data_IF_134049302402
#
_entry.id   IF_134049302402
#
_cell.length_a   1.000
_cell.length_b   1.000
_cell.length_c   1.000
_cell.angle_alpha   90.00
_cell.angle_beta   90.00
_cell.angle_gamma   90.00
#
_symmetry.space_group_name_H-M   'P 1'
#
loop_
_entity.id
_entity.type
_entity.pdbx_description
1 polymer ?
#
# COMPACT_ATOMS: atom_id res chain seq x y z
N UNK A 1 35.88 -36.47 -33.49
CA UNK A 1 35.79 -37.62 -32.32
C UNK A 1 33.83 -37.88 -32.57
N UNK A 2 33.88 -38.79 -31.72
CA UNK A 2 32.62 -39.37 -31.47
C UNK A 2 31.90 -38.58 -30.71
N UNK A 3 31.13 -38.26 -30.57
CA UNK A 3 29.83 -37.33 -29.45
C UNK A 3 29.45 -38.21 -28.27
N UNK A 4 29.90 -38.54 -26.92
CA UNK A 4 29.21 -38.84 -25.92
C UNK A 4 28.61 -38.44 -25.23
N UNK A 5 27.22 -38.94 -24.60
CA UNK A 5 26.26 -37.93 -23.75
C UNK A 5 26.78 -38.28 -22.69
N UNK A 6 26.80 -37.30 -21.85
CA UNK A 6 27.61 -37.39 -19.98
C UNK A 6 26.57 -37.18 -19.36
N UNK A 7 24.87 -36.64 -19.62
CA UNK A 7 24.10 -36.28 -18.51
C UNK A 7 23.31 -35.12 -19.55
N UNK A 8 22.18 -35.15 -18.69
CA UNK A 8 21.26 -34.61 -18.54
C UNK A 8 20.89 -32.99 -17.39
N UNK A 9 20.95 -32.16 -18.00
CA UNK A 9 21.27 -30.74 -16.26
C UNK A 9 19.77 -29.86 -17.37
N UNK A 10 19.02 -29.91 -15.93
CA UNK A 10 17.92 -28.73 -16.33
C UNK A 10 16.93 -28.99 -17.43
N UNK A 11 16.85 -30.34 -18.13
CA UNK A 11 16.49 -30.41 -19.56
C UNK A 11 17.06 -30.49 -20.48
N UNK A 12 18.28 -30.21 -20.54
CA UNK A 12 19.16 -29.88 -21.32
C UNK A 12 20.81 -31.32 -21.45
N UNK A 13 20.63 -31.82 -22.45
CA UNK A 13 21.30 -32.88 -22.69
C UNK A 13 22.74 -32.45 -23.12
N UNK A 14 24.14 -32.84 -22.32
CA UNK A 14 25.46 -32.44 -22.45
C UNK A 14 26.00 -33.32 -23.00
N UNK A 15 26.57 -33.09 -24.05
CA UNK A 15 27.79 -33.80 -24.77
C UNK A 15 28.98 -33.35 -24.20
N UNK A 16 30.26 -35.01 -25.22
CA UNK A 16 31.65 -34.21 -25.09
C UNK A 16 31.97 -34.39 -26.39
N UNK A 17 33.16 -33.66 -26.93
CA UNK A 17 33.58 -32.54 -26.31
C UNK A 17 32.27 -31.57 -26.30
N UNK A 18 32.59 -30.63 -25.20
CA UNK A 18 31.37 -29.57 -24.59
C UNK A 18 31.49 -28.57 -26.28
N UNK A 19 29.83 -28.89 -26.36
CA UNK A 19 29.59 -27.55 -27.23
C UNK A 19 29.28 -26.60 -26.47
N UNK A 20 29.68 -24.96 -27.09
CA UNK A 20 28.98 -23.57 -26.61
C UNK A 20 27.58 -23.35 -26.86
N UNK A 21 26.61 -23.85 -27.72
CA UNK A 21 25.55 -23.97 -27.98
C UNK A 21 24.79 -24.66 -26.95
N UNK A 22 25.14 -25.59 -26.28
CA UNK A 22 24.31 -26.22 -25.46
C UNK A 22 24.95 -26.04 -24.01
N UNK A 23 25.96 -25.11 -23.83
CA UNK A 23 25.95 -24.72 -22.59
C UNK A 23 25.03 -23.52 -22.33
N UNK A 24 24.63 -22.33 -23.49
CA UNK A 24 24.13 -21.21 -24.28
C UNK A 24 22.81 -22.01 -23.40
N UNK A 25 22.03 -23.06 -24.23
CA UNK A 25 20.80 -23.84 -23.84
C UNK A 25 20.29 -23.81 -22.36
N UNK A 26 21.36 -24.58 -21.87
CA UNK A 26 21.99 -24.74 -19.91
C UNK A 26 21.17 -23.32 -19.29
N UNK A 27 21.90 -22.48 -20.01
CA UNK A 27 21.94 -21.07 -19.05
C UNK A 27 20.27 -20.37 -19.17
N UNK A 28 19.46 -21.05 -20.46
CA UNK A 28 18.15 -20.58 -20.39
C UNK A 28 17.40 -21.46 -19.74
N UNK A 29 17.78 -22.80 -19.48
CA UNK A 29 17.23 -23.87 -18.99
C UNK A 29 17.28 -23.52 -17.47
N UNK A 30 18.64 -23.51 -17.19
CA UNK A 30 18.62 -22.89 -15.60
C UNK A 30 18.23 -21.93 -15.13
N UNK A 31 17.76 -21.03 -15.74
CA UNK A 31 16.64 -19.50 -15.52
C UNK A 31 15.25 -19.92 -15.29
N UNK A 32 15.02 -20.82 -16.46
CA UNK A 32 13.71 -21.55 -16.63
C UNK A 32 13.25 -22.19 -14.98
N UNK A 33 13.61 -22.99 -15.04
CA UNK A 33 13.99 -23.89 -13.64
C UNK A 33 13.97 -23.29 -12.08
N UNK A 34 14.47 -22.17 -11.76
CA UNK A 34 14.79 -21.36 -10.96
C UNK A 34 13.22 -20.70 -10.73
N UNK A 35 12.83 -20.01 -11.76
CA UNK A 35 11.30 -19.55 -12.08
C UNK A 35 10.04 -20.58 -11.56
N UNK A 36 10.41 -21.99 -12.19
CA UNK A 36 9.53 -22.81 -11.86
C UNK A 36 9.93 -23.28 -10.54
N UNK A 37 10.86 -23.03 -9.86
CA UNK A 37 11.29 -23.83 -8.61
C UNK A 37 10.21 -22.26 -7.65
N UNK A 38 10.14 -21.49 -8.12
CA UNK A 38 9.96 -20.23 -7.18
C UNK A 38 8.34 -20.26 -7.35
N UNK A 39 7.74 -20.75 -8.16
CA UNK A 39 6.30 -21.02 -8.50
C UNK A 39 5.85 -22.03 -7.71
N UNK A 40 6.53 -23.10 -8.10
CA UNK A 40 5.66 -24.35 -7.45
C UNK A 40 6.21 -24.60 -6.03
N UNK A 41 7.32 -24.36 -5.69
CA UNK A 41 7.39 -24.60 -4.06
C UNK A 41 7.66 -23.31 -3.21
N UNK A 42 7.20 -22.07 -3.70
CA UNK A 42 7.07 -21.02 -2.91
C UNK A 42 8.08 -19.97 -2.64
N UNK A 43 9.68 -20.66 -3.32
CA UNK A 43 10.58 -20.33 -2.80
C UNK A 43 11.05 -19.02 -3.45
N UNK A 44 12.21 -17.65 -2.35
CA UNK A 44 12.57 -16.73 -2.84
C UNK A 44 13.75 -17.06 -4.11
N UNK A 45 14.02 -16.09 -4.73
CA UNK A 45 14.81 -16.01 -6.11
C UNK A 45 15.94 -16.67 -5.25
N UNK A 46 16.66 -15.74 -4.54
CA UNK A 46 18.19 -16.60 -3.99
C UNK A 46 18.02 -17.96 -3.22
N UNK A 47 16.58 -18.50 -2.76
CA UNK A 47 16.80 -19.89 -2.65
C UNK A 47 16.66 -20.74 -3.82
N UNK A 48 15.95 -20.39 -4.63
CA UNK A 48 15.47 -21.25 -6.15
C UNK A 48 16.96 -21.24 -6.78
N UNK A 49 17.94 -20.20 -6.67
CA UNK A 49 18.93 -19.75 -7.45
C UNK A 49 20.32 -20.85 -6.81
N UNK A 50 20.48 -21.03 -5.20
CA UNK A 50 21.20 -21.73 -5.02
C UNK A 50 20.53 -23.58 -5.07
N UNK A 51 19.36 -23.77 -5.12
CA UNK A 51 19.14 -25.17 -5.74
C UNK A 51 19.35 -25.92 -6.66
N UNK A 52 19.07 -24.67 -7.64
CA UNK A 52 19.89 -25.06 -8.92
C UNK A 52 21.16 -24.96 -9.06
N UNK A 53 22.11 -24.16 -8.21
CA UNK A 53 23.73 -23.75 -8.35
C UNK A 53 23.87 -25.41 -7.93
N UNK A 54 23.51 -26.35 -6.54
CA UNK A 54 23.79 -27.39 -5.80
C UNK A 54 23.64 -28.65 -6.86
N UNK A 55 22.66 -28.56 -8.24
CA UNK A 55 22.42 -29.64 -8.99
C UNK A 55 23.52 -29.29 -9.76
N UNK A 56 24.14 -27.95 -10.47
CA UNK A 56 24.95 -27.84 -11.39
C UNK A 56 26.49 -28.41 -10.87
N UNK A 57 26.52 -28.25 -9.11
CA UNK A 57 27.92 -28.46 -8.87
C UNK A 57 28.36 -29.95 -9.11
N UNK A 58 26.73 -30.96 -8.47
CA UNK A 58 26.44 -31.83 -8.23
C UNK A 58 26.61 -32.57 -9.78
N UNK A 59 26.13 -32.05 -10.72
CA UNK A 59 26.56 -32.46 -12.60
C UNK A 59 28.01 -32.45 -12.39
N UNK A 60 28.81 -31.42 -11.87
CA UNK A 60 30.12 -30.96 -12.33
C UNK A 60 30.68 -32.09 -11.70
N UNK A 61 30.56 -32.58 -10.64
CA UNK A 61 31.38 -33.89 -9.84
C UNK A 61 31.26 -35.02 -10.88
N UNK A 62 30.66 -35.24 -11.84
CA UNK A 62 30.39 -36.73 -12.75
C UNK A 62 31.21 -36.52 -14.01
N UNK A 63 32.05 -35.22 -13.97
CA UNK A 63 32.77 -35.07 -15.00
C UNK A 63 34.60 -35.11 -14.42
N UNK A 64 35.40 -35.10 -15.29
CA UNK A 64 36.83 -34.89 -15.37
C UNK A 64 36.77 -33.45 -14.52
N UNK A 65 37.84 -33.63 -13.69
CA UNK A 65 38.39 -32.36 -13.62
C UNK A 65 39.01 -31.13 -15.17
N UNK A 66 39.50 -31.92 -15.69
CA UNK A 66 39.49 -30.66 -17.13
C UNK A 66 37.89 -30.55 -18.38
N UNK A 67 37.39 -31.22 -17.91
CA UNK A 67 35.98 -31.00 -18.37
C UNK A 67 35.31 -29.75 -17.96
N UNK A 68 35.30 -30.23 -16.29
CA UNK A 68 34.54 -29.51 -15.02
C UNK A 68 35.12 -28.06 -15.56
N UNK A 69 35.93 -28.11 -15.49
CA UNK A 69 36.74 -26.30 -15.72
C UNK A 69 36.34 -25.74 -17.12
N UNK A 70 36.60 -26.87 -18.05
CA UNK A 70 36.29 -26.52 -19.25
C UNK A 70 34.66 -26.11 -19.68
N UNK A 71 33.59 -26.25 -18.95
CA UNK A 71 32.74 -25.92 -18.48
C UNK A 71 32.27 -24.99 -17.55
N UNK A 72 33.09 -24.97 -16.73
CA UNK A 72 32.75 -23.42 -15.89
C UNK A 72 33.48 -22.76 -16.89
N UNK A 73 34.43 -22.60 -17.39
CA UNK A 73 35.01 -21.51 -18.01
C UNK A 73 33.79 -21.00 -19.29
N UNK A 74 33.00 -22.01 -20.42
CA UNK A 74 32.74 -21.41 -20.69
C UNK A 74 30.63 -21.14 -20.20
N UNK A 75 30.70 -21.64 -19.18
CA UNK A 75 29.40 -20.93 -18.38
C UNK A 75 29.46 -19.59 -18.12
N UNK A 76 31.14 -18.95 -17.24
CA UNK A 76 31.43 -17.82 -17.08
C UNK A 76 31.31 -16.98 -18.18
N UNK A 77 31.87 -17.52 -19.07
CA UNK A 77 32.05 -16.69 -20.96
C UNK A 77 30.44 -16.12 -21.16
N UNK A 78 29.79 -17.28 -21.29
CA UNK A 78 28.24 -17.02 -21.91
C UNK A 78 27.75 -16.10 -20.48
N UNK A 79 27.61 -16.52 -19.57
CA UNK A 79 26.38 -15.61 -18.74
C UNK A 79 27.55 -13.96 -18.47
N UNK A 80 28.77 -14.00 -18.69
CA UNK A 80 28.84 -12.91 -18.74
C UNK A 80 28.60 -11.78 -19.99
N UNK A 81 28.40 -12.78 -21.02
CA UNK A 81 28.13 -12.27 -22.43
C UNK A 81 26.64 -11.64 -22.73
N UNK A 82 25.61 -12.09 -21.54
CA UNK A 82 24.50 -11.92 -21.49
C UNK A 82 23.79 -10.94 -20.34
N UNK A 83 25.00 -10.84 -19.48
CA UNK A 83 24.98 -9.67 -18.49
C UNK A 83 25.10 -8.26 -18.91
N UNK A 84 23.85 -7.60 -18.73
CA UNK A 84 23.48 -5.84 -19.17
C UNK A 84 24.86 -5.37 -18.85
N UNK A 85 25.18 -4.15 -19.86
CA UNK A 85 26.43 -3.71 -19.50
C UNK A 85 25.90 -2.72 -17.88
N UNK A 86 26.91 -2.45 -17.19
CA UNK A 86 26.53 -1.79 -15.68
C UNK A 86 26.18 -0.57 -15.77
N UNK A 87 26.50 0.40 -17.21
CA UNK A 87 25.61 1.38 -17.51
C UNK A 87 24.60 1.29 -17.54
N UNK A 88 23.56 0.10 -18.29
CA UNK A 88 22.18 -0.66 -18.45
C UNK A 88 21.64 -0.69 -17.20
N UNK A 89 22.16 -1.35 -16.12
CA UNK A 89 21.73 -1.76 -14.70
C UNK A 89 21.48 -0.55 -14.17
N UNK A 90 22.87 0.64 -14.02
CA UNK A 90 22.51 2.06 -13.47
C UNK A 90 21.45 2.78 -14.02
N UNK A 91 21.26 2.94 -15.46
CA UNK A 91 19.91 3.55 -15.77
C UNK A 91 18.78 3.05 -15.33
N UNK A 92 18.65 1.76 -15.36
CA UNK A 92 17.32 0.90 -14.55
C UNK A 92 17.23 1.31 -13.47
N UNK A 93 18.12 1.26 -12.46
CA UNK A 93 18.14 1.42 -11.23
C UNK A 93 17.81 3.16 -11.25
N UNK A 94 18.26 3.79 -12.08
CA UNK A 94 17.92 5.11 -11.87
C UNK A 94 16.58 5.48 -12.09
N UNK A 95 16.15 5.08 -13.29
CA UNK A 95 14.38 5.27 -13.73
C UNK A 95 13.23 4.39 -12.45
N UNK A 96 13.82 3.26 -12.42
CA UNK A 96 13.00 2.60 -11.18
C UNK A 96 12.84 3.90 -9.92
N UNK A 97 14.25 4.14 -9.27
CA UNK A 97 13.96 5.23 -8.47
C UNK A 97 13.47 6.50 -8.46
N UNK A 98 13.43 6.84 -10.01
CA UNK A 98 13.05 8.24 -9.97
C UNK A 98 11.74 7.64 -9.99
N UNK A 99 10.64 6.73 -10.78
CA UNK A 99 9.70 6.39 -10.66
C UNK A 99 9.06 6.39 -9.60
N UNK A 100 9.76 5.83 -8.34
CA UNK A 100 9.09 6.03 -7.29
C UNK A 100 8.84 7.30 -6.39
N UNK A 101 10.13 8.06 -6.77
CA UNK A 101 10.58 9.63 -6.29
C UNK A 101 9.43 10.03 -6.59
N UNK A 102 8.53 10.12 -8.04
CA UNK A 102 7.61 10.55 -8.99
C UNK A 102 6.53 10.84 -7.67
N UNK A 103 6.18 9.01 -7.89
CA UNK A 103 4.78 8.29 -6.80
C UNK A 103 4.49 8.75 -5.63
N UNK A 104 5.71 9.04 -5.04
CA UNK A 104 5.70 9.56 -3.59
C UNK A 104 5.42 10.94 -3.29
N UNK A 105 6.20 11.49 -4.72
CA UNK A 105 5.56 13.01 -4.65
C UNK A 105 4.34 13.68 -5.38
N UNK A 106 3.64 12.95 -6.18
CA UNK A 106 2.30 13.17 -6.91
C UNK A 106 1.53 13.09 -5.64
N UNK A 107 1.88 11.66 -4.41
CA UNK A 107 0.92 11.64 -3.35
C UNK A 107 0.89 12.26 -2.04
N UNK A 108 2.06 13.22 -1.71
CA UNK A 108 2.17 14.41 -1.29
C UNK A 108 1.66 15.17 -1.44
N UNK A 109 1.50 15.62 -2.68
CA UNK A 109 0.93 16.95 -3.53
C UNK A 109 -0.96 16.91 -3.35
N UNK A 110 -1.38 15.39 -3.44
CA UNK A 110 -2.58 15.09 -3.17
C UNK A 110 -2.54 15.42 -1.86
N UNK A 111 -2.64 14.85 -1.10
CA UNK A 111 -2.16 14.70 0.39
C UNK A 111 -2.59 16.26 1.16
N UNK A 112 -1.44 17.09 0.49
CA UNK A 112 -1.84 18.33 0.76
C UNK A 112 -3.40 19.36 0.43
N UNK A 113 -3.56 18.86 -0.54
CA UNK A 113 -4.88 19.13 -1.14
C UNK A 113 -6.32 18.46 -0.70
N UNK A 114 -5.89 17.50 0.10
CA UNK A 114 -7.07 16.75 1.16
C UNK A 114 -6.39 17.36 2.55
N UNK A 115 -5.66 18.31 2.91
CA UNK A 115 -5.56 18.75 4.09
C UNK A 115 -6.35 20.08 4.06
N UNK A 116 -6.03 20.42 3.35
CA UNK A 116 -6.64 21.70 3.17
C UNK A 116 -8.56 21.56 2.81
N UNK A 117 -8.82 20.13 2.18
CA UNK A 117 -10.28 19.94 1.77
C UNK A 117 -10.81 20.03 3.55
N UNK A 118 -9.92 19.08 4.30
CA UNK A 118 -10.50 18.29 5.44
C UNK A 118 -10.41 19.78 6.75
N UNK A 119 -9.59 20.76 6.25
CA UNK A 119 -9.95 22.10 7.40
C UNK A 119 -10.67 23.06 6.85
N UNK A 120 -11.70 22.74 5.41
CA UNK A 120 -12.61 23.81 4.95
C UNK A 120 -13.46 23.45 5.57
N UNK A 121 -13.90 22.36 5.34
CA UNK A 121 -15.11 20.90 6.22
C UNK A 121 -15.34 21.27 7.67
N UNK A 122 -13.78 21.75 8.16
CA UNK A 122 -13.60 21.53 9.58
C UNK A 122 -14.30 23.34 10.16
N UNK A 123 -13.58 23.30 9.38
CA UNK A 123 -14.07 25.16 10.06
C UNK A 123 -15.62 25.99 9.28
N UNK A 124 -15.67 25.86 7.79
CA UNK A 124 -16.62 26.38 7.02
C UNK A 124 -17.87 25.44 7.25
N UNK A 125 -17.65 24.16 7.08
CA UNK A 125 -18.32 22.83 7.03
C UNK A 125 -18.35 22.71 5.39
N UNK A 126 -18.43 23.29 4.74
CA UNK A 126 -18.18 23.74 3.19
C UNK A 126 -16.64 23.28 2.48
N UNK A 127 -16.80 23.12 1.14
CA UNK A 127 -15.46 23.35 0.29
C UNK A 127 -15.55 24.51 -0.44
N UNK A 128 -16.58 25.57 -0.19
CA UNK A 128 -16.98 26.59 -1.11
C UNK A 128 -16.59 27.59 -0.50
N UNK A 129 -16.13 28.91 -1.87
CA UNK A 129 -16.09 29.89 -1.90
C UNK A 129 -17.11 31.26 -0.78
N UNK A 130 -18.02 30.68 -1.43
CA UNK A 130 -19.58 31.13 -0.58
C UNK A 130 -19.74 30.91 1.03
N UNK A 131 -18.19 30.49 1.84
CA UNK A 131 -18.60 30.40 2.76
C UNK A 131 -17.13 31.28 3.44
N UNK A 132 -16.80 31.92 2.57
CA UNK A 132 -15.18 32.77 2.70
C UNK A 132 -14.03 31.73 3.15
N UNK A 133 -14.32 30.43 2.41
CA UNK A 133 -13.21 29.80 2.28
C UNK A 133 -12.57 29.26 1.21
N UNK A 134 -11.10 29.29 1.18
CA UNK A 134 -10.00 29.06 -0.07
C UNK A 134 -10.49 27.71 -0.75
N UNK A 135 -11.18 27.16 -1.62
CA UNK A 135 -11.82 25.68 -2.15
C UNK A 135 -10.54 25.16 -2.37
N UNK A 136 -10.21 24.05 -1.88
CA UNK A 136 -9.26 23.47 -1.62
C UNK A 136 -9.52 22.50 -3.50
N UNK A 137 -8.52 22.46 -4.44
CA UNK A 137 -8.72 21.71 -5.75
C UNK A 137 -8.68 20.16 -5.47
N UNK A 138 -9.88 20.41 -5.57
CA UNK A 138 -10.45 18.33 -5.32
C UNK A 138 -9.78 17.65 -6.46
N UNK A 139 -9.99 18.21 -7.84
CA UNK A 139 -9.93 17.62 -9.15
C UNK A 139 -8.42 17.60 -9.15
N UNK A 140 -7.51 18.85 -8.97
CA UNK A 140 -6.26 18.69 -9.14
C UNK A 140 -5.32 17.37 -7.76
N UNK A 141 -6.19 17.22 -6.62
CA UNK A 141 -5.58 16.18 -6.11
C UNK A 141 -5.81 14.74 -6.31
N UNK A 142 -7.06 14.82 -6.97
CA UNK A 142 -7.33 13.36 -7.59
C UNK A 142 -6.21 12.72 -8.95
N UNK A 143 -5.68 13.93 -10.01
CA UNK A 143 -5.06 14.06 -10.61
C UNK A 143 -3.67 13.62 -9.90
N UNK A 144 -3.25 14.13 -9.19
CA UNK A 144 -2.12 13.54 -8.27
C UNK A 144 -1.72 12.21 -8.05
N UNK A 145 -3.08 11.87 -7.13
CA UNK A 145 -3.49 10.55 -6.93
C UNK A 145 -3.51 9.87 -8.12
N UNK A 146 -3.97 9.92 -8.67
CA UNK A 146 -4.01 8.98 -10.10
C UNK A 146 -2.16 8.32 -11.11
N UNK A 147 -1.66 10.11 -10.85
CA UNK A 147 -0.25 9.41 -11.41
C UNK A 147 0.33 9.24 -10.07
N UNK A 148 0.37 9.06 -8.76
CA UNK A 148 1.02 7.83 -8.04
C UNK A 148 0.03 6.53 -8.23
N UNK A 149 -1.11 6.17 -8.73
CA UNK A 149 -1.57 5.08 -8.67
C UNK A 149 -1.38 4.23 -9.94
N UNK A 150 -0.60 5.12 -10.81
CA UNK A 150 0.33 4.81 -12.60
C UNK A 150 0.70 4.47 -12.08
N UNK A 151 1.87 4.92 -11.84
CA UNK A 151 2.98 3.89 -11.17
C UNK A 151 3.29 2.56 -10.23
N UNK A 152 1.79 2.71 -9.22
CA UNK A 152 2.60 2.06 -8.10
C UNK A 152 0.24 1.70 -7.81
N UNK A 153 0.34 0.73 -8.64
CA UNK A 153 -1.62 0.18 -8.73
C UNK A 153 -1.98 -0.10 -7.27
N UNK A 154 -1.03 -1.03 -6.90
CA UNK A 154 -1.37 -1.43 -5.40
C UNK A 154 -1.36 -1.15 -4.45
N UNK A 155 -0.60 0.50 -4.24
CA UNK A 155 -0.34 0.90 -3.00
C UNK A 155 -1.50 1.26 -2.15
N UNK A 156 -1.55 0.73 -0.75
CA UNK A 156 -2.83 0.55 0.06
C UNK A 156 -2.91 2.34 0.51
N UNK A 157 -2.35 2.95 0.42
CA UNK A 157 -1.90 4.33 0.99
C UNK A 157 -2.60 5.21 0.15
N UNK A 158 -2.09 4.99 -1.41
CA UNK A 158 -2.37 5.94 -2.25
C UNK A 158 -4.07 5.49 -2.48
N UNK A 159 -4.57 4.28 -2.75
CA UNK A 159 -5.84 4.29 -3.00
C UNK A 159 -6.66 4.65 -1.28
N UNK A 160 -6.08 4.47 -0.37
CA UNK A 160 -7.05 5.27 0.63
C UNK A 160 -7.04 6.46 0.43
N UNK A 161 -6.08 7.64 0.42
CA UNK A 161 -6.46 8.69 -0.25
C UNK A 161 -7.18 9.25 -1.07
N UNK A 162 -6.93 8.00 -2.54
CA UNK A 162 -7.93 8.55 -3.72
C UNK A 162 -9.49 8.41 -2.95
N UNK A 163 -9.89 7.14 -2.10
CA UNK A 163 -10.92 7.03 -1.74
C UNK A 163 -11.21 7.24 -0.79
N UNK A 164 -10.75 8.71 -0.10
CA UNK A 164 -11.53 9.46 0.68
C UNK A 164 -11.27 11.06 0.00
N UNK A 165 -10.72 11.57 -0.95
CA UNK A 165 -10.91 12.55 -2.00
C UNK A 165 -12.20 12.07 -2.80
N UNK A 166 -12.91 11.04 -3.03
CA UNK A 166 -13.89 10.99 -3.57
C UNK A 166 -14.99 10.60 -2.66
N UNK A 167 -14.78 10.14 -1.75
CA UNK A 167 -15.79 9.70 -0.88
C UNK A 167 -15.99 11.72 0.26
N UNK A 168 -15.06 12.46 0.05
CA UNK A 168 -15.82 13.71 0.94
C UNK A 168 -15.52 14.87 0.09
N UNK A 169 -14.58 14.83 -0.91
CA UNK A 169 -14.15 16.04 -2.24
C UNK A 169 -15.47 15.98 -2.94
N UNK A 170 -15.67 14.57 -4.19
CA UNK A 170 -16.75 14.93 -4.96
C UNK A 170 -18.07 13.46 -4.16
N UNK A 171 -18.38 13.69 -2.91
CA UNK A 171 -19.43 13.03 -2.73
C UNK A 171 -19.87 11.69 -3.62
N UNK A 172 -18.96 11.27 -3.74
CA UNK A 172 -19.26 9.74 -4.54
C UNK A 172 -18.56 8.51 -3.56
N UNK A 173 -19.36 8.40 -2.35
CA UNK A 173 -19.44 7.54 -1.39
C UNK A 173 -19.40 6.45 -2.04
N UNK A 174 -20.00 5.37 -2.98
CA UNK A 174 -19.68 4.17 -3.61
C UNK A 174 -17.98 4.18 -3.66
N UNK A 175 -17.82 4.87 -4.78
CA UNK A 175 -16.71 4.78 -5.25
C UNK A 175 -15.54 4.76 -4.33
N UNK A 176 -15.37 5.76 -3.11
CA UNK A 176 -14.72 6.09 -2.18
C UNK A 176 -14.66 5.07 -1.43
N UNK A 177 -15.57 4.34 -0.79
CA UNK A 177 -15.68 2.98 -0.24
C UNK A 177 -15.40 1.76 -0.26
N UNK A 178 -14.88 1.71 -2.19
CA UNK A 178 -14.50 0.75 -2.69
C UNK A 178 -13.04 0.91 -2.69
N UNK A 179 -12.62 1.83 -2.94
CA UNK A 179 -11.03 2.18 -2.64
C UNK A 179 -10.61 2.00 -1.26
N UNK A 180 -10.92 2.42 -0.45
CA UNK A 180 -11.01 2.32 1.06
C UNK A 180 -11.06 0.73 2.05
N UNK A 181 -11.82 0.14 1.16
CA UNK A 181 -12.16 -1.43 1.23
C UNK A 181 -10.84 -1.98 0.72
N UNK A 182 -10.16 -1.94 -0.56
CA UNK A 182 -9.39 -2.33 -1.11
C UNK A 182 -8.09 -1.90 -0.25
N UNK A 183 -8.26 -0.53 -0.16
CA UNK A 183 -6.70 -0.04 0.73
C UNK A 183 -6.67 -1.00 2.01
N UNK A 184 -7.87 -1.27 2.67
CA UNK A 184 -7.60 -2.15 4.19
C UNK A 184 -7.45 -3.44 4.36
N UNK A 185 -7.68 -4.09 2.68
CA UNK A 185 -7.81 -5.70 2.25
C UNK A 185 -5.89 -5.79 2.02
N UNK A 186 -5.32 -4.80 0.95
CA UNK A 186 -3.89 -4.77 0.75
C UNK A 186 -3.07 -4.43 2.07
N UNK A 187 -3.55 -3.77 3.34
CA UNK A 187 -2.77 -3.46 4.34
C UNK A 187 -3.90 -3.49 5.26
N UNK A 188 -3.79 -4.71 6.15
CA UNK A 188 -4.71 -4.99 7.03
C UNK A 188 -4.50 -4.27 8.65
N UNK A 189 -3.30 -4.24 8.41
CA UNK A 189 -2.47 -3.77 9.94
C UNK A 189 -2.38 -2.20 10.11
N UNK A 190 -2.66 -1.28 9.05
CA UNK A 190 -2.62 -0.18 8.95
C UNK A 190 -3.56 0.67 9.70
N UNK A 191 -3.39 0.78 11.15
CA UNK A 191 -4.43 1.67 11.81
C UNK A 191 -4.85 2.64 10.81
N UNK A 192 -4.46 3.79 10.59
CA UNK A 192 -5.30 4.80 10.10
C UNK A 192 -6.26 3.99 8.85
N UNK A 193 -5.23 3.33 7.75
CA UNK A 193 -6.89 2.86 6.90
C UNK A 193 -7.82 2.33 7.39
N UNK A 194 -7.50 1.42 8.61
CA UNK A 194 -8.79 0.75 9.49
C UNK A 194 -9.77 1.79 9.93
N UNK A 195 -9.24 3.03 10.49
CA UNK A 195 -9.63 3.68 10.88
C UNK A 195 -10.35 4.57 9.95
N UNK A 196 -10.13 5.07 8.95
CA UNK A 196 -10.98 5.31 7.88
C UNK A 196 -11.59 4.68 7.20
N UNK A 197 -11.53 3.15 7.30
CA UNK A 197 -12.68 2.51 6.35
C UNK A 197 -13.73 2.25 7.79
N UNK A 198 -13.49 2.00 8.75
CA UNK A 198 -14.77 2.25 9.94
C UNK A 198 -15.46 3.57 9.74
N UNK A 199 -15.14 4.43 9.81
CA UNK A 199 -15.75 5.59 9.86
C UNK A 199 -16.06 6.34 8.28
N UNK A 200 -15.66 5.31 7.43
CA UNK A 200 -16.85 5.47 6.20
C UNK A 200 -17.98 4.69 5.92
N UNK A 201 -17.55 3.38 6.76
CA UNK A 201 -18.91 2.37 7.11
C UNK A 201 -20.22 2.86 8.28
N UNK A 202 -19.87 3.70 9.02
CA UNK A 202 -20.14 4.12 9.80
C UNK A 202 -20.15 5.59 10.37
N UNK A 203 -20.34 6.32 9.09
CA UNK A 203 -20.54 7.82 8.93
C UNK A 203 -21.37 8.39 10.07
N UNK A 204 -22.33 7.46 10.90
CA UNK A 204 -23.26 8.44 11.73
C UNK A 204 -23.06 7.59 13.30
N UNK A 205 -21.65 7.50 13.48
CA UNK A 205 -20.67 6.60 14.84
C UNK A 205 -21.11 7.93 15.75
N UNK A 206 -21.10 9.20 15.34
CA UNK A 206 -20.71 10.16 16.38
C UNK A 206 -21.02 11.79 15.82
N UNK A 207 -22.10 11.47 15.72
CA UNK A 207 -23.63 13.29 15.37
C UNK A 207 -22.55 14.70 15.65
N UNK A 208 -22.64 14.70 17.35
CA UNK A 208 -22.06 15.83 17.29
C UNK A 208 -20.36 16.33 17.53
N UNK A 209 -19.77 14.99 16.88
CA UNK A 209 -18.40 15.52 16.86
C UNK A 209 -17.99 15.09 15.40
N UNK A 210 -18.92 14.58 14.60
CA UNK A 210 -18.98 14.59 13.05
C UNK A 210 -19.44 15.81 12.80
N UNK A 211 -20.40 16.64 13.39
CA UNK A 211 -20.99 18.29 13.01
C UNK A 211 -19.99 19.03 13.41
N UNK A 212 -19.28 18.98 14.70
CA UNK A 212 -18.36 19.51 14.83
C UNK A 212 -16.43 19.64 14.34
N UNK A 213 -16.53 18.40 13.38
CA UNK A 213 -15.31 18.09 12.71
C UNK A 213 -15.39 18.74 11.36
N UNK A 214 -16.77 18.18 10.85
CA UNK A 214 -17.25 18.93 9.19
C UNK A 214 -16.96 17.29 8.88
N UNK A 215 -16.51 15.86 8.91
CA UNK A 215 -15.60 15.18 8.27
C UNK A 215 -15.77 13.92 9.56
N UNK A 216 -16.38 13.16 8.59
CA UNK A 216 -16.29 11.71 10.14
C UNK A 216 -15.12 11.10 10.01
N UNK A 217 -14.24 11.25 9.20
CA UNK A 217 -12.57 10.58 9.32
C UNK A 217 -11.67 11.48 10.05
N UNK A 218 -11.94 12.51 10.73
CA UNK A 218 -11.47 13.02 11.27
C UNK A 218 -10.72 12.38 12.67
N UNK A 219 -9.56 12.49 12.97
CA UNK A 219 -8.68 11.34 13.62
C UNK A 219 -8.96 11.79 15.12
N UNK A 220 -9.37 12.77 15.17
CA UNK A 220 -10.15 12.77 17.34
C UNK A 220 -11.54 12.13 17.35
N UNK A 221 -11.82 12.04 16.17
CA UNK A 221 -13.50 10.88 15.90
C UNK A 221 -12.73 9.77 16.20
N UNK A 222 -12.09 8.95 15.91
CA UNK A 222 -11.32 7.56 15.84
C UNK A 222 -11.54 7.13 17.63
N UNK A 223 -10.86 7.90 18.10
CA UNK A 223 -10.28 7.87 19.40
C UNK A 223 -12.02 7.72 20.32
N UNK A 224 -12.89 8.84 20.19
CA UNK A 224 -14.24 8.43 20.61
C UNK A 224 -14.83 7.62 20.44
N UNK A 225 -15.18 6.97 19.07
CA UNK A 225 -15.36 5.56 18.25
C UNK A 225 -14.92 4.22 19.21
N UNK A 226 -13.57 4.57 19.32
CA UNK A 226 -12.67 3.32 20.27
C UNK A 226 -13.27 3.37 20.94
N UNK A 227 -12.89 4.19 22.12
CA UNK A 227 -13.64 4.25 23.24
C UNK A 227 -15.02 4.00 23.80
N UNK A 228 -16.05 4.65 22.70
CA UNK A 228 -17.22 4.04 22.51
C UNK A 228 -17.39 2.35 22.44
N UNK A 229 -16.89 2.00 21.22
CA UNK A 229 -16.84 0.65 21.38
C UNK A 229 -16.27 -0.90 22.03
N UNK A 230 -14.77 0.03 22.60
CA UNK A 230 -14.52 -0.84 23.63
C UNK A 230 -14.36 -0.78 25.26
N UNK A 231 -14.78 0.36 25.43
CA UNK A 231 -15.07 0.83 27.28
C UNK A 231 -16.45 1.17 27.18
N UNK A 232 -17.44 1.72 26.62
CA UNK A 232 -18.69 2.32 26.82
C UNK A 232 -19.65 1.20 26.52
N UNK A 233 -19.62 0.40 25.45
CA UNK A 233 -20.46 -0.30 24.86
C UNK A 233 -20.24 -1.86 25.89
N UNK A 234 -19.46 -2.01 26.76
CA UNK A 234 -19.31 -3.18 27.52
C UNK A 234 -20.18 -3.27 28.33
N UNK A 235 -20.61 -1.50 29.24
CA UNK A 235 -21.62 -1.75 29.98
C UNK A 235 -22.96 -1.61 29.98
N UNK A 236 -23.82 -1.85 30.69
CA UNK A 236 -25.54 -1.52 30.52
C UNK A 236 -25.75 -0.11 30.76
N UNK A 237 -24.94 0.80 31.53
CA UNK A 237 -25.34 2.58 31.86
C UNK A 237 -24.67 3.01 30.62
N UNK A 238 -23.63 2.77 29.64
CA UNK A 238 -23.02 2.38 29.01
C UNK A 238 -23.58 2.70 27.61
N UNK A 239 -24.50 1.72 27.34
CA UNK A 239 -25.44 1.00 25.87
C UNK A 239 -26.68 2.11 26.84
N UNK A 240 -27.34 1.89 27.86
CA UNK A 240 -28.31 3.54 27.60
C UNK A 240 -27.60 4.85 27.49
N UNK A 241 -26.54 5.43 27.35
CA UNK A 241 -26.24 6.11 27.23
C UNK A 241 -25.70 6.72 25.43
N UNK A 242 -25.46 5.25 24.80
CA UNK A 242 -25.26 5.49 23.80
C UNK A 242 -26.86 5.27 22.90
N UNK A 243 -27.71 4.92 23.42
CA UNK A 243 -29.04 4.76 22.92
C UNK A 243 -29.29 6.40 23.14
N UNK A 244 -29.55 7.08 23.92
CA UNK A 244 -29.84 8.26 24.42
C UNK A 244 -29.26 9.04 23.39
N UNK A 245 -27.93 9.15 23.14
CA UNK A 245 -27.18 9.75 22.63
C UNK A 245 -27.64 9.93 21.00
N UNK A 246 -27.84 8.72 19.95
CA UNK A 246 -28.13 8.45 18.90
C UNK A 246 -29.36 9.23 18.94
N UNK A 247 -30.61 9.08 20.03
CA UNK A 247 -31.66 9.83 19.73
C UNK A 247 -31.68 11.47 19.60
N UNK A 248 -31.02 11.53 20.65
CA UNK A 248 -31.01 12.80 20.86
C UNK A 248 -30.02 14.11 20.14
N UNK A 249 -29.17 13.43 19.85
CA UNK A 249 -28.00 14.24 18.93
C UNK A 249 -28.11 14.73 17.52
N UNK A 250 -28.89 13.78 16.62
CA UNK A 250 -29.21 14.31 15.28
C UNK A 250 -29.39 15.95 15.00
N UNK A 251 -30.69 16.08 15.63
CA UNK A 251 -31.16 17.58 15.81
C UNK A 251 -30.31 18.47 15.92
N UNK A 252 -29.19 18.30 17.10
CA UNK A 252 -28.02 18.71 17.75
C UNK A 252 -27.37 19.09 17.23
N UNK A 253 -26.64 18.06 16.42
CA UNK A 253 -25.61 18.01 15.34
C UNK A 253 -25.73 18.79 14.16
N UNK A 254 -26.91 18.91 13.78
CA UNK A 254 -27.63 19.96 12.46
C UNK A 254 -27.23 21.36 13.19
N UNK A 255 -28.01 21.72 14.42
CA UNK A 255 -27.41 22.93 14.42
C UNK A 255 -25.90 23.66 15.15
N UNK A 256 -25.07 22.53 15.00
CA UNK A 256 -23.83 22.60 15.23
C UNK A 256 -23.27 22.85 14.35
N UNK A 257 -23.78 21.95 12.87
CA UNK A 257 -23.12 21.92 11.69
C UNK A 257 -23.03 23.38 10.91
N UNK A 258 -24.12 24.29 11.30
CA UNK A 258 -24.41 25.33 10.52
C UNK A 258 -23.62 26.53 11.61
N UNK A 259 -22.93 26.52 12.49
CA UNK A 259 -22.43 27.42 12.74
C UNK A 259 -21.30 27.08 13.33
N UNK A 260 -20.20 28.11 12.50
CA UNK A 260 -18.28 28.29 13.02
C UNK A 260 -18.06 28.33 14.17
N UNK A 261 -18.84 29.23 15.12
CA UNK A 261 -18.66 29.35 16.75
C UNK A 261 -19.24 28.51 17.35
N UNK A 262 -20.17 27.53 17.15
CA UNK A 262 -20.27 26.25 18.17
C UNK A 262 -19.29 24.65 17.62
N UNK A 263 -19.07 25.22 16.18
CA UNK A 263 -18.29 24.05 16.19
C UNK A 263 -16.72 23.63 16.93
N UNK A 264 -16.16 25.42 16.94
CA UNK A 264 -15.09 25.69 18.13
C UNK A 264 -15.27 25.28 19.38
N UNK A 265 -16.29 25.85 20.11
CA UNK A 265 -16.77 25.81 21.50
C UNK A 265 -16.78 24.30 21.09
N UNK A 266 -17.91 22.89 21.07
CA UNK A 266 -17.47 21.84 20.62
C UNK A 266 -16.31 21.48 20.90
N UNK A 267 -15.70 21.17 19.99
CA UNK A 267 -14.08 21.26 19.80
C UNK A 267 -13.47 21.65 21.23
N UNK A 268 -13.25 22.87 21.41
CA UNK A 268 -12.47 22.93 22.38
C UNK A 268 -13.35 22.03 23.93
N UNK A 269 -14.45 21.82 24.21
CA UNK A 269 -14.65 20.55 25.45
C UNK A 269 -14.96 19.40 24.73
N UNK A 270 -14.91 19.13 23.58
CA UNK A 270 -14.22 17.71 23.17
C UNK A 270 -12.91 17.79 23.54
N UNK A 271 -11.82 17.75 23.32
CA UNK A 271 -10.15 18.32 23.11
C UNK A 271 -9.56 17.48 24.62
N UNK A 272 -10.30 18.07 26.12
CA UNK A 272 -8.98 17.14 27.10
C UNK A 272 -9.80 16.07 27.02
N UNK A 273 -10.77 15.44 26.34
CA UNK A 273 -11.43 13.96 27.00
C UNK A 273 -10.49 13.62 25.75
N UNK A 274 -10.07 13.79 24.20
CA UNK A 274 -9.59 13.28 23.51
C UNK A 274 -8.27 13.25 23.91
N UNK A 275 -7.62 14.20 24.77
CA UNK A 275 -6.28 13.67 24.74
C UNK A 275 -5.90 12.60 26.25
N UNK A 276 -7.06 12.72 26.78
CA UNK A 276 -7.22 11.66 27.97
C UNK A 276 -7.37 10.76 27.31
N UNK A 277 -8.32 10.07 26.79
CA UNK A 277 -8.50 8.93 25.61
C UNK A 277 -6.97 8.41 24.90
N UNK A 278 -6.20 9.35 24.23
CA UNK A 278 -5.20 9.18 23.48
C UNK A 278 -4.21 8.70 24.75
N UNK A 279 -3.76 8.98 25.62
CA UNK A 279 -2.91 8.67 26.80
C UNK A 279 -3.50 7.68 27.65
N UNK A 280 -4.70 7.18 27.24
CA UNK A 280 -4.54 5.79 28.04
C UNK A 280 -4.79 4.28 26.38
N UNK A 281 -5.09 4.91 25.60
CA UNK A 281 -5.15 3.86 24.56
C UNK A 281 -4.06 3.34 24.01
N UNK A 282 -2.78 4.61 24.10
CA UNK A 282 -1.55 4.18 23.89
C UNK A 282 -0.66 3.35 24.99
N UNK A 283 -1.20 3.08 25.96
CA UNK A 283 -0.38 2.50 26.72
C UNK A 283 -1.39 0.62 27.41
#
# INVERSE_FOLDING_TARGET
>A
MAENLVGNLFGVDIHLPLKRSEVRDLIVARDNFIKNLMEQKNLNEMQASLDASDMLIDFCTQLSDEDSAHLSQILQEESMAVMPPIADTFDQIEKETQSHIEAATSHIEAQAIFNELSANLQVYGSNSGLTGARPANVDLAIEHINRSLELEPNNAAYLNLKGLLLWQGKKDKDAGLALIKRAAELNPRDINIQHNLKAVEDPKGCFIATASYGTPVAYEINELRYWRDTKLSKNVYGRIFINTYYKVSPPIARLIANSPKAKKIVRKMLRPLIIYLKSTNSK
#
